data_IF_070167197742
#
_entry.id   IF_070167197742
#
_cell.length_a   1.000
_cell.length_b   1.000
_cell.length_c   1.000
_cell.angle_alpha   90.00
_cell.angle_beta   90.00
_cell.angle_gamma   90.00
#
_symmetry.space_group_name_H-M   'P 1'
#
loop_
_entity.id
_entity.type
_entity.pdbx_description
1 polymer ?
#
# COMPACT_ATOMS: atom_id res chain seq x y z
N UNK A 1 12.76 5.34 20.43
CA UNK A 1 11.31 5.41 20.74
C UNK A 1 11.36 7.21 21.16
N UNK A 2 12.06 7.78 20.63
CA UNK A 2 12.14 9.50 20.85
C UNK A 2 10.88 10.26 21.24
N UNK A 3 10.15 10.13 20.43
CA UNK A 3 8.89 11.17 20.43
C UNK A 3 7.90 10.79 21.63
N UNK A 4 8.31 9.02 22.20
CA UNK A 4 7.67 9.01 23.31
C UNK A 4 7.91 9.10 24.65
N UNK A 5 9.55 9.05 24.32
CA UNK A 5 11.06 8.83 25.61
C UNK A 5 10.47 10.31 26.32
N UNK A 6 10.10 11.46 25.15
CA UNK A 6 9.95 12.86 26.04
C UNK A 6 8.53 12.88 26.68
N UNK A 7 7.71 12.03 26.79
CA UNK A 7 6.23 11.45 27.19
C UNK A 7 6.58 10.59 28.03
N UNK A 8 7.25 10.07 28.52
CA UNK A 8 8.02 8.85 29.81
C UNK A 8 6.98 7.63 29.46
N UNK A 9 6.51 7.63 28.63
CA UNK A 9 6.07 6.13 27.62
C UNK A 9 6.55 5.51 26.92
N UNK A 10 7.46 4.45 27.70
CA UNK A 10 8.17 3.83 27.07
C UNK A 10 7.89 2.14 26.75
N UNK A 11 6.89 2.08 27.42
CA UNK A 11 5.99 0.41 27.90
C UNK A 11 5.42 0.48 26.50
N UNK A 12 5.81 -0.05 25.45
CA UNK A 12 4.82 -0.12 23.86
C UNK A 12 5.39 -1.20 23.45
N UNK A 13 4.61 -2.33 23.10
CA UNK A 13 5.19 -3.35 21.95
C UNK A 13 5.27 -3.47 21.03
N UNK A 14 5.41 -4.12 20.12
CA UNK A 14 5.93 -4.70 18.36
C UNK A 14 7.10 -3.58 18.15
N UNK A 15 7.36 -4.31 17.14
CA UNK A 15 8.82 -4.18 16.08
C UNK A 15 9.03 -3.85 14.88
N UNK A 16 9.79 -4.22 14.16
CA UNK A 16 9.54 -4.10 13.27
C UNK A 16 9.44 -5.52 12.31
N UNK A 17 8.45 -5.27 11.10
CA UNK A 17 8.01 -6.75 10.19
C UNK A 17 8.56 -6.65 8.94
N UNK A 18 9.11 -7.59 8.66
CA UNK A 18 9.71 -7.17 7.44
C UNK A 18 9.62 -8.78 6.38
N UNK A 19 9.09 -8.33 5.35
CA UNK A 19 9.26 -9.18 3.57
C UNK A 19 8.68 -8.14 3.05
N UNK A 20 9.75 -7.39 2.06
CA UNK A 20 9.56 -6.74 1.00
C UNK A 20 8.40 -5.85 0.84
N UNK A 21 7.71 -5.79 -0.30
CA UNK A 21 6.50 -4.71 0.39
C UNK A 21 5.05 -4.99 1.08
N UNK A 22 5.35 -6.40 1.76
CA UNK A 22 4.68 -6.83 2.96
C UNK A 22 4.39 -6.62 4.22
N UNK A 23 5.65 -5.70 4.40
CA UNK A 23 5.53 -6.03 6.13
C UNK A 23 4.65 -4.80 6.43
N UNK A 24 4.55 -3.68 6.28
CA UNK A 24 3.16 -3.12 6.28
C UNK A 24 2.22 -3.94 6.92
N UNK A 25 1.50 -4.78 5.91
CA UNK A 25 0.52 -5.38 6.65
C UNK A 25 0.48 -6.35 7.31
N UNK A 26 1.93 -7.08 7.56
CA UNK A 26 1.99 -7.99 8.41
C UNK A 26 1.78 -7.19 9.78
N UNK A 27 2.24 -6.08 10.17
CA UNK A 27 2.03 -5.16 10.96
C UNK A 27 0.90 -4.77 11.46
N UNK A 28 -0.37 -4.37 10.67
CA UNK A 28 -1.23 -4.10 10.66
C UNK A 28 -1.78 -5.46 11.06
N UNK A 29 -1.58 -6.33 10.70
CA UNK A 29 -2.33 -7.71 11.15
C UNK A 29 -1.92 -8.10 12.35
N UNK A 30 -0.83 -7.70 13.36
CA UNK A 30 -0.27 -8.18 14.39
C UNK A 30 -0.57 -7.24 15.00
N UNK A 31 -0.68 -5.62 14.61
CA UNK A 31 -1.86 -5.00 15.93
C UNK A 31 -3.26 -4.76 16.25
N UNK A 32 -3.92 -5.36 15.01
CA UNK A 32 -5.60 -5.68 15.19
C UNK A 32 -5.30 -6.77 15.93
N UNK A 33 -4.65 -8.14 15.60
CA UNK A 33 -4.54 -9.21 16.46
C UNK A 33 -3.73 -8.79 17.61
N UNK A 34 -3.41 -7.52 18.39
CA UNK A 34 -2.98 -7.29 19.68
C UNK A 34 -4.22 -6.52 19.59
N UNK A 35 -4.72 -5.86 19.43
CA UNK A 35 -5.92 -5.04 19.87
C UNK A 35 -7.49 -6.48 20.43
N UNK A 36 -7.03 -7.01 19.79
CA UNK A 36 -7.90 -8.42 20.03
C UNK A 36 -8.05 -9.43 20.92
N UNK A 37 -6.15 -9.08 21.47
CA UNK A 37 -5.60 -9.92 22.32
C UNK A 37 -6.42 -9.85 23.76
N UNK A 38 -5.60 -11.24 24.71
CA UNK A 38 -5.51 -10.55 26.28
C UNK A 38 -4.82 -9.81 26.56
N UNK A 39 -4.23 -9.65 26.03
CA UNK A 39 -2.81 -8.54 26.32
C UNK A 39 -3.59 -7.20 25.96
N UNK A 40 -4.11 -7.00 25.13
CA UNK A 40 -4.33 -5.82 25.13
C UNK A 40 -5.06 -4.69 26.65
N UNK A 41 -4.26 -3.63 26.85
CA UNK A 41 -4.17 -2.77 27.83
C UNK A 41 -5.11 -2.10 27.62
N UNK A 42 -6.28 -1.54 26.01
CA UNK A 42 -7.28 -0.63 26.50
C UNK A 42 -6.42 0.73 25.75
N UNK A 43 -5.30 0.53 25.26
CA UNK A 43 -4.39 1.67 24.40
C UNK A 43 -4.48 1.33 22.56
N UNK A 44 -4.52 2.74 21.58
CA UNK A 44 -4.22 2.58 20.20
C UNK A 44 -3.27 1.52 20.05
N UNK A 45 -3.24 1.32 19.05
CA UNK A 45 -1.55 0.16 18.31
C UNK A 45 -1.49 1.60 16.86
N UNK A 46 -0.26 1.68 17.15
CA UNK A 46 0.09 2.34 15.53
C UNK A 46 1.00 1.81 14.83
N UNK A 47 0.33 1.30 13.33
CA UNK A 47 1.45 0.89 12.37
C UNK A 47 1.58 1.49 11.69
N UNK A 48 3.02 1.79 11.04
CA UNK A 48 3.92 2.82 10.46
C UNK A 48 4.57 1.39 9.42
N UNK A 49 4.37 1.98 8.08
CA UNK A 49 4.45 1.82 6.88
C UNK A 49 5.49 2.81 6.20
N UNK A 50 6.82 2.65 5.82
CA UNK A 50 7.43 3.23 5.48
C UNK A 50 9.14 2.72 4.64
N UNK A 51 9.00 3.43 3.23
CA UNK A 51 9.92 2.94 2.25
C UNK A 51 10.18 4.54 1.36
N UNK A 52 11.47 3.95 0.86
CA UNK A 52 11.92 4.71 -0.14
C UNK A 52 12.14 3.81 -1.31
N UNK A 53 11.49 3.44 -2.52
CA UNK A 53 11.85 2.62 -3.34
C UNK A 53 12.98 2.86 -4.74
N UNK A 54 14.00 2.59 -4.70
CA UNK A 54 15.17 3.02 -5.32
C UNK A 54 15.80 1.66 -6.64
N UNK A 55 16.04 2.19 -7.05
CA UNK A 55 16.41 1.52 -8.29
C UNK A 55 17.64 1.76 -8.96
N UNK A 56 18.81 1.14 -9.78
CA UNK A 56 19.75 1.60 -10.42
C UNK A 56 19.40 2.08 -11.58
N UNK A 57 20.56 2.21 -12.32
CA UNK A 57 20.21 2.71 -14.24
C UNK A 57 19.71 1.40 -14.55
N UNK A 58 18.55 2.21 -15.14
CA UNK A 58 17.56 0.85 -15.87
C UNK A 58 16.32 1.16 -16.38
N UNK A 59 15.19 0.00 -17.03
CA UNK A 59 13.89 0.31 -17.38
C UNK A 59 13.20 0.35 -15.89
N UNK A 60 14.08 -0.67 -14.75
CA UNK A 60 13.33 -0.23 -13.12
C UNK A 60 13.25 0.94 -12.30
N UNK A 61 14.09 2.13 -12.61
CA UNK A 61 14.34 3.24 -12.28
C UNK A 61 12.97 4.10 -12.30
N UNK A 62 12.27 4.44 -13.27
CA UNK A 62 10.76 4.91 -13.25
C UNK A 62 9.84 4.37 -12.87
N UNK A 63 10.21 3.37 -11.94
CA UNK A 63 8.80 2.73 -11.04
C UNK A 63 9.55 2.90 -9.19
N UNK A 64 10.29 3.60 -9.32
CA UNK A 64 10.50 4.19 -8.04
C UNK A 64 9.20 5.37 -7.47
N UNK A 65 9.69 5.52 -5.51
CA UNK A 65 8.94 6.51 -5.25
C UNK A 65 9.48 6.25 -3.63
N UNK A 66 8.65 7.33 -2.66
CA UNK A 66 8.51 7.09 -1.38
C UNK A 66 7.47 7.64 -0.41
N UNK A 67 7.22 7.20 0.52
CA UNK A 67 6.46 7.67 1.18
C UNK A 67 6.42 7.16 3.28
N UNK A 68 5.80 7.67 3.61
CA UNK A 68 5.17 7.06 4.94
C UNK A 68 4.09 7.17 5.29
N UNK A 69 3.33 6.26 5.54
CA UNK A 69 1.69 6.04 6.24
C UNK A 69 2.09 6.11 7.75
N UNK A 70 1.07 6.24 8.34
CA UNK A 70 0.91 6.12 10.11
C UNK A 70 -0.38 5.60 9.64
N UNK A 71 -1.25 4.50 10.41
CA UNK A 71 -2.75 4.01 10.55
C UNK A 71 -2.65 3.88 12.56
N UNK A 72 -3.78 4.78 12.93
CA UNK A 72 -3.70 4.14 13.98
C UNK A 72 -5.21 3.39 14.19
N UNK A 73 -5.17 2.25 15.18
CA UNK A 73 -5.42 1.08 15.42
C UNK A 73 -6.62 0.78 16.64
N UNK A 74 -7.82 0.90 16.63
CA UNK A 74 -8.52 0.55 17.89
C UNK A 74 -9.82 -0.48 17.81
N UNK A 75 -10.77 -0.01 18.69
CA UNK A 75 -12.23 -0.21 18.48
C UNK A 75 -12.89 -0.04 17.89
N UNK A 76 -14.15 -0.14 17.16
CA UNK A 76 -15.36 1.09 16.94
C UNK A 76 -14.57 1.61 15.78
N UNK A 77 -13.50 1.18 14.75
CA UNK A 77 -13.23 1.66 14.06
C UNK A 77 -14.09 2.32 12.46
N UNK A 78 -14.19 3.25 11.94
CA UNK A 78 -15.07 3.39 10.68
C UNK A 78 -14.77 2.59 9.13
N UNK A 79 -13.25 1.88 9.43
CA UNK A 79 -12.98 1.04 8.22
C UNK A 79 -12.75 -0.61 9.06
N UNK A 80 -13.00 -0.86 9.53
CA UNK A 80 -13.18 -2.49 10.81
C UNK A 80 -12.99 -3.47 9.49
N UNK A 81 -12.56 -4.56 9.75
CA UNK A 81 -11.75 -5.88 9.46
C UNK A 81 -12.93 -6.80 9.45
N UNK A 82 -12.98 -7.41 8.25
CA UNK A 82 -13.71 -8.69 8.34
C UNK A 82 -12.93 -9.67 8.81
N UNK A 83 -12.82 -9.97 9.62
CA UNK A 83 -11.46 -10.92 10.59
C UNK A 83 -11.32 -12.11 9.80
N UNK A 84 -12.53 -12.20 9.32
CA UNK A 84 -12.73 -13.81 8.63
C UNK A 84 -12.58 -13.83 6.89
N UNK A 85 -12.98 -12.65 6.51
CA UNK A 85 -13.09 -12.86 4.92
C UNK A 85 -11.26 -12.14 4.76
N UNK A 86 -10.15 -13.42 4.57
CA UNK A 86 -9.19 -13.13 4.12
C UNK A 86 -8.36 -14.40 3.64
N UNK A 87 -7.21 -14.28 2.25
CA UNK A 87 -6.72 -15.47 1.76
C UNK A 87 -5.17 -14.88 1.48
N UNK A 88 -4.40 -15.79 2.42
CA UNK A 88 -2.84 -15.69 2.30
C UNK A 88 -2.06 -16.54 1.26
N UNK A 89 -1.19 -15.86 0.86
CA UNK A 89 0.06 -17.26 0.13
C UNK A 89 1.07 -16.61 0.27
N UNK A 90 1.72 -17.98 0.59
CA UNK A 90 3.21 -17.58 0.78
C UNK A 90 4.06 -18.91 0.10
N UNK A 91 5.04 -18.28 -0.28
CA UNK A 91 5.85 -19.53 -1.17
C UNK A 91 7.46 -18.87 -1.25
N UNK A 92 8.26 -20.17 -1.42
CA UNK A 92 9.65 -19.60 -1.88
C UNK A 92 9.91 -19.07 -2.80
N UNK A 93 10.22 -17.76 -3.34
CA UNK A 93 10.35 -17.24 -5.05
C UNK A 93 11.83 -16.63 -4.60
N UNK A 94 12.47 -16.22 -6.14
CA UNK A 94 13.78 -15.57 -6.37
C UNK A 94 13.25 -14.41 -7.28
N UNK A 95 12.09 -13.66 -6.84
CA UNK A 95 11.39 -12.61 -8.41
C UNK A 95 12.24 -11.27 -8.00
N UNK A 96 12.06 -10.89 -6.60
CA UNK A 96 12.72 -9.86 -6.63
C UNK A 96 13.54 -9.95 -4.91
N UNK A 97 14.79 -9.35 -4.82
CA UNK A 97 15.49 -10.15 -3.33
C UNK A 97 16.96 -8.73 -3.73
N UNK A 98 17.21 -8.40 -1.68
CA UNK A 98 18.19 -7.81 -1.70
C UNK A 98 19.33 -8.98 -1.55
N UNK A 99 19.96 -9.24 -2.24
CA UNK A 99 21.00 -10.46 -1.32
C UNK A 99 22.48 -9.38 -1.33
N UNK A 100 22.48 -8.17 -1.76
CA UNK A 100 23.61 -6.98 -1.81
C UNK A 100 23.47 -6.07 -0.60
N UNK A 101 23.92 -6.61 0.89
CA UNK A 101 23.52 -5.60 1.87
C UNK A 101 24.45 -4.09 1.91
N UNK A 102 25.63 -4.04 1.04
CA UNK A 102 26.01 -3.24 0.53
C UNK A 102 25.47 -1.73 -0.49
N UNK A 103 24.19 -2.34 -1.18
CA UNK A 103 23.56 -1.61 -2.37
C UNK A 103 22.12 -1.21 -1.90
N UNK A 104 21.64 -0.26 -1.98
CA UNK A 104 20.48 -0.23 -2.09
C UNK A 104 19.49 -0.97 -3.21
N UNK A 105 19.91 -1.40 -4.23
CA UNK A 105 19.48 -2.10 -5.07
C UNK A 105 19.10 -3.26 -5.23
N UNK A 106 17.51 -3.63 -5.63
CA UNK A 106 17.45 -4.93 -5.56
C UNK A 106 17.66 -5.77 -6.86
N UNK A 107 18.01 -7.35 -6.83
CA UNK A 107 17.99 -7.91 -7.71
C UNK A 107 17.14 -8.42 -8.34
N UNK A 108 16.41 -8.05 -9.60
CA UNK A 108 15.09 -8.63 -9.82
C UNK A 108 14.86 -9.51 -11.30
N UNK A 109 13.77 -10.14 -11.25
CA UNK A 109 13.70 -11.09 -12.60
C UNK A 109 12.25 -10.56 -12.46
N UNK A 110 12.34 -9.35 -13.59
CA UNK A 110 10.86 -9.03 -13.93
C UNK A 110 9.72 -10.01 -14.33
N UNK A 111 10.40 -10.70 -15.22
CA UNK A 111 9.15 -11.66 -15.78
C UNK A 111 8.78 -12.76 -14.86
N UNK A 112 9.21 -13.32 -14.11
CA UNK A 112 9.04 -13.92 -12.72
C UNK A 112 7.96 -13.35 -12.10
N UNK A 113 8.65 -11.91 -11.21
CA UNK A 113 8.00 -10.81 -10.09
C UNK A 113 6.53 -10.90 -11.00
N UNK A 114 6.58 -10.51 -12.43
CA UNK A 114 4.34 -11.02 -12.54
C UNK A 114 3.69 -12.20 -12.48
N UNK A 115 4.83 -13.11 -12.86
CA UNK A 115 4.24 -14.51 -12.58
C UNK A 115 4.13 -14.29 -11.25
N UNK A 116 4.68 -14.32 -10.41
CA UNK A 116 4.50 -15.05 -8.65
C UNK A 116 3.53 -13.86 -8.55
N UNK A 117 3.59 -12.50 -8.61
CA UNK A 117 2.65 -11.61 -8.02
C UNK A 117 1.04 -12.37 -8.90
N UNK A 118 0.95 -12.53 -10.20
CA UNK A 118 -0.60 -13.43 -10.01
C UNK A 118 -0.94 -14.52 -9.64
N UNK A 119 0.04 -15.60 -9.44
CA UNK A 119 0.01 -16.47 -8.84
C UNK A 119 -0.58 -16.55 -7.28
N UNK A 120 0.08 -15.35 -6.58
CA UNK A 120 -0.54 -15.17 -5.26
C UNK A 120 -1.92 -14.61 -5.32
N UNK A 121 -2.04 -13.67 -6.57
CA UNK A 121 -3.58 -13.30 -6.46
C UNK A 121 -4.41 -13.96 -6.87
N UNK A 122 -3.89 -15.00 -7.65
CA UNK A 122 -5.49 -16.23 -7.80
C UNK A 122 -5.55 -17.36 -6.51
N UNK A 123 -4.40 -17.38 -5.89
CA UNK A 123 -4.57 -18.14 -4.57
C UNK A 123 -5.07 -17.41 -3.25
N UNK A 124 -4.98 -16.51 -3.33
CA UNK A 124 -5.06 -15.35 -2.24
C UNK A 124 -7.09 -14.78 -2.76
N UNK A 125 -7.13 -14.82 -3.68
CA UNK A 125 -8.63 -14.62 -3.78
C UNK A 125 -8.96 -15.98 -4.01
N UNK A 126 -8.97 -17.21 -4.19
CA UNK A 126 -9.75 -18.55 -4.49
C UNK A 126 -10.20 -18.57 -2.93
N UNK A 127 -8.83 -18.37 -2.06
CA UNK A 127 -9.39 -18.56 -0.28
C UNK A 127 -9.97 -17.52 0.17
N UNK A 128 -10.02 -16.54 -0.40
CA UNK A 128 -10.93 -15.56 -0.06
C UNK A 128 -12.47 -15.84 -0.30
N UNK A 129 -12.98 -16.16 -1.22
CA UNK A 129 -14.00 -16.80 -1.94
C UNK A 129 -14.33 -17.67 -1.30
N UNK A 130 -13.30 -19.10 -0.82
CA UNK A 130 -13.81 -20.02 -0.06
C UNK A 130 -14.28 -19.80 1.46
N UNK A 131 -13.92 -18.53 1.62
CA UNK A 131 -14.28 -18.50 3.44
C UNK A 131 -15.59 -17.78 2.75
N UNK A 132 -15.42 -16.70 1.68
CA UNK A 132 -16.64 -15.99 1.58
C UNK A 132 -17.78 -17.08 2.03
N UNK A 133 -17.97 -17.88 0.40
CA UNK A 133 -19.11 -18.95 0.56
C UNK A 133 -19.13 -19.68 1.79
N UNK A 134 -18.40 -20.38 2.58
CA UNK A 134 -18.86 -20.51 3.74
C UNK A 134 -19.50 -19.72 4.57
N UNK A 135 -19.00 -18.21 4.83
CA UNK A 135 -19.90 -17.41 5.77
C UNK A 135 -21.06 -16.97 5.16
N UNK A 136 -21.41 -16.65 3.99
CA UNK A 136 -22.45 -16.19 3.63
C UNK A 136 -23.72 -16.77 2.54
N UNK A 137 -23.05 -18.09 2.74
CA UNK A 137 -23.70 -19.24 1.68
C UNK A 137 -24.21 -18.85 0.32
N UNK A 138 -22.79 -17.73 -0.19
CA UNK A 138 -22.88 -17.70 -2.07
C UNK A 138 -21.72 -17.54 -1.99
N UNK A 139 -22.06 -17.38 -3.81
CA UNK A 139 -20.03 -17.82 -4.19
C UNK A 139 -19.63 -16.09 -4.40
N UNK A 140 -18.66 -16.11 -3.87
CA UNK A 140 -18.10 -14.67 -4.14
C UNK A 140 -17.67 -14.18 -5.54
N UNK A 141 -18.03 -13.04 -5.73
CA UNK A 141 -17.35 -12.20 -7.05
C UNK A 141 -17.22 -10.92 -7.10
N UNK A 142 -16.01 -10.52 -7.68
CA UNK A 142 -16.55 -8.84 -8.47
C UNK A 142 -17.64 -8.14 -7.55
N UNK A 143 -18.89 -8.50 -7.76
CA UNK A 143 -20.09 -7.80 -7.87
C UNK A 143 -19.97 -7.37 -6.13
N UNK A 144 -19.68 -8.44 -4.98
CA UNK A 144 -19.92 -8.44 -3.60
C UNK A 144 -18.64 -7.47 -2.75
N UNK A 145 -17.75 -6.44 -3.54
CA UNK A 145 -16.90 -5.57 -3.05
C UNK A 145 -16.91 -4.30 -3.85
N UNK A 146 -17.32 -3.11 -3.68
CA UNK A 146 -17.55 -2.04 -4.11
C UNK A 146 -16.20 -1.32 -4.71
N UNK A 147 -15.26 -1.63 -4.03
CA UNK A 147 -13.54 -1.03 -4.35
C UNK A 147 -12.34 -2.65 -4.27
N UNK A 148 -11.66 -2.46 -5.33
CA UNK A 148 -10.76 -2.94 -5.27
C UNK A 148 -9.65 -3.06 -5.00
N UNK A 149 -8.34 -2.80 -4.04
CA UNK A 149 -7.40 -2.06 -4.18
C UNK A 149 -6.08 -2.60 -4.26
N UNK A 150 -4.96 -2.53 -4.59
CA UNK A 150 -3.81 -3.60 -4.81
C UNK A 150 -2.76 -3.05 -4.35
N UNK A 151 -1.61 -3.23 -4.02
CA UNK A 151 -0.29 -3.02 -3.89
C UNK A 151 0.28 -3.00 -5.32
N UNK A 152 0.27 -1.18 -5.35
CA UNK A 152 0.87 -0.94 -6.98
C UNK A 152 2.13 -0.22 -7.22
N UNK A 153 2.50 -0.97 -7.23
CA UNK A 153 4.20 -1.25 -7.82
C UNK A 153 4.66 -0.11 -9.11
N UNK A 154 3.04 -0.39 -10.13
CA UNK A 154 3.42 0.82 -11.20
C UNK A 154 1.83 0.39 -11.49
N UNK A 155 1.05 1.61 -12.23
CA UNK A 155 -0.29 1.34 -12.56
C UNK A 155 -0.87 -0.14 -13.33
N UNK A 156 -0.23 -0.40 -14.31
CA UNK A 156 -0.28 -0.92 -15.88
C UNK A 156 -0.94 -2.83 -14.60
N UNK A 157 0.45 -2.75 -13.66
CA UNK A 157 0.07 -4.35 -12.87
C UNK A 157 -1.25 -3.94 -12.19
N UNK A 158 -1.90 -3.28 -11.60
CA UNK A 158 -3.05 -2.80 -10.99
C UNK A 158 -4.45 -3.09 -11.98
N UNK A 159 -4.16 -2.81 -13.66
CA UNK A 159 -5.39 -2.68 -14.52
C UNK A 159 -4.97 -4.49 -14.91
N UNK A 160 -3.94 -5.01 -14.97
CA UNK A 160 -3.41 -6.46 -14.61
C UNK A 160 -4.07 -7.57 -13.74
N UNK A 161 -3.87 -7.03 -12.69
CA UNK A 161 -4.37 -8.01 -11.29
C UNK A 161 -6.04 -7.71 -11.21
N UNK A 162 -6.81 -6.50 -11.57
CA UNK A 162 -8.35 -6.84 -11.49
C UNK A 162 -8.66 -7.54 -12.72
N UNK A 163 -8.15 -7.09 -14.15
CA UNK A 163 -8.63 -8.23 -15.04
C UNK A 163 -8.12 -9.49 -14.98
N UNK A 164 -7.42 -9.99 -13.87
CA UNK A 164 -7.11 -11.30 -13.68
C UNK A 164 -8.08 -11.99 -12.72
N UNK A 165 -8.84 -11.14 -12.06
CA UNK A 165 -9.60 -11.31 -11.03
C UNK A 165 -11.36 -11.84 -11.81
N UNK A 166 -11.21 -10.70 -12.82
CA UNK A 166 -12.69 -11.04 -13.58
C UNK A 166 -12.12 -12.44 -14.36
N UNK A 167 -11.45 -12.67 -14.88
CA UNK A 167 -10.82 -14.16 -15.59
C UNK A 167 -11.50 -15.05 -14.47
N UNK A 168 -11.03 -15.11 -13.24
CA UNK A 168 -11.01 -15.88 -11.88
C UNK A 168 -12.57 -16.30 -11.85
N UNK A 169 -13.52 -15.42 -11.91
CA UNK A 169 -14.66 -15.23 -11.83
C UNK A 169 -15.18 -15.80 -12.92
N UNK A 170 -14.99 -15.39 -13.99
CA UNK A 170 -15.29 -16.41 -15.10
C UNK A 170 -14.93 -18.11 -15.12
N UNK A 171 -13.79 -18.03 -14.36
CA UNK A 171 -13.60 -19.43 -15.05
C UNK A 171 -14.75 -20.43 -13.37
N UNK A 172 -14.88 -19.51 -12.49
CA UNK A 172 -15.59 -20.10 -11.78
C UNK A 172 -17.08 -19.65 -11.92
N UNK A 173 -17.55 -19.41 -13.23
CA UNK A 173 -18.85 -19.41 -13.60
C UNK A 173 -19.63 -18.41 -12.45
N UNK A 174 -18.97 -17.12 -11.88
CA UNK A 174 -19.70 -16.04 -11.21
C UNK A 174 -20.38 -15.35 -11.70
N UNK A 175 -21.18 -14.91 -10.98
CA UNK A 175 -22.28 -13.74 -11.48
C UNK A 175 -21.22 -12.31 -11.45
N UNK A 176 -20.36 -11.83 -12.05
CA UNK A 176 -19.79 -10.70 -12.56
C UNK A 176 -19.68 -10.16 -13.54
N UNK A 177 -19.92 -11.19 -14.77
CA UNK A 177 -19.89 -10.81 -16.01
C UNK A 177 -21.12 -11.14 -16.62
N UNK A 178 -21.30 -10.52 -17.57
CA UNK A 178 -22.53 -10.98 -18.84
C UNK A 178 -21.76 -11.71 -19.95
N UNK A 179 -22.91 -11.98 -20.70
CA UNK A 179 -22.36 -13.36 -21.92
C UNK A 179 -21.59 -13.09 -22.58
N UNK A 180 -21.60 -11.47 -23.04
CA UNK A 180 -20.37 -11.26 -24.01
C UNK A 180 -19.13 -11.19 -23.31
N UNK A 181 -18.83 -10.78 -22.08
CA UNK A 181 -17.74 -10.80 -21.35
C UNK A 181 -17.43 -12.59 -21.22
N UNK A 182 -18.15 -13.39 -21.08
CA UNK A 182 -17.51 -14.80 -21.03
C UNK A 182 -17.19 -15.46 -21.82
N UNK A 183 -17.97 -15.18 -23.28
CA UNK A 183 -18.09 -15.57 -24.79
C UNK A 183 -16.40 -15.33 -24.93
N UNK A 184 -15.81 -13.70 -24.91
CA UNK A 184 -14.18 -13.71 -25.01
C UNK A 184 -13.75 -13.80 -24.32
N UNK A 185 -13.56 -14.74 -23.00
CA UNK A 185 -12.90 -15.37 -22.39
C UNK A 185 -12.61 -17.11 -22.16
N UNK A 186 -13.80 -17.46 -22.68
CA UNK A 186 -13.92 -18.94 -22.98
C UNK A 186 -12.42 -19.51 -23.33
N UNK A 187 -12.40 -18.79 -24.55
CA UNK A 187 -11.43 -19.33 -25.46
C UNK A 187 -10.21 -19.59 -24.81
N UNK A 188 -9.81 -18.74 -23.55
CA UNK A 188 -8.90 -19.05 -22.60
C UNK A 188 -8.88 -20.00 -21.85
N UNK A 189 -10.12 -21.17 -21.66
CA UNK A 189 -10.55 -21.69 -20.46
C UNK A 189 -9.03 -22.84 -19.95
N UNK A 190 -8.47 -23.44 -21.65
CA UNK A 190 -8.13 -24.80 -21.29
C UNK A 190 -6.75 -23.84 -20.75
N UNK A 191 -5.95 -22.74 -20.86
CA UNK A 191 -5.13 -22.09 -20.48
C UNK A 191 -4.79 -22.70 -18.71
N UNK A 192 -3.46 -23.41 -18.72
CA UNK A 192 -3.03 -23.58 -17.69
C UNK A 192 -2.39 -22.77 -17.05
N UNK A 193 -1.91 -22.86 -15.38
CA UNK A 193 -1.22 -21.80 -14.67
C UNK A 193 -0.43 -20.80 -15.36
N UNK A 194 0.56 -21.86 -15.31
CA UNK A 194 1.96 -20.68 -16.36
C UNK A 194 1.51 -20.17 -17.55
N UNK A 195 0.78 -20.93 -18.37
CA UNK A 195 0.30 -20.38 -19.56
C UNK A 195 -0.50 -19.46 -19.57
N UNK A 196 -1.15 -18.89 -18.78
CA UNK A 196 -2.34 -17.84 -18.52
C UNK A 196 -1.58 -17.08 -18.15
N UNK A 197 -0.53 -16.82 -17.57
CA UNK A 197 0.21 -15.58 -16.58
C UNK A 197 1.10 -14.94 -17.89
N UNK A 198 1.82 -15.69 -18.91
CA UNK A 198 2.27 -15.44 -19.43
C UNK A 198 1.41 -15.36 -21.34
N UNK A 199 0.44 -15.47 -21.09
CA UNK A 199 -0.43 -15.09 -22.43
C UNK A 199 -1.07 -13.28 -22.49
N UNK A 200 -0.47 -12.99 -23.79
CA UNK A 200 -0.88 -11.29 -23.36
C UNK A 200 -2.21 -11.25 -24.53
N UNK A 201 -2.46 -12.21 -25.10
CA UNK A 201 -4.13 -12.23 -25.47
C UNK A 201 -5.15 -12.26 -24.42
N UNK A 202 -5.11 -13.06 -23.40
CA UNK A 202 -5.66 -13.29 -22.60
C UNK A 202 -5.69 -12.13 -21.58
N UNK A 203 -4.57 -11.44 -21.32
CA UNK A 203 -4.12 -10.45 -20.73
C UNK A 203 -5.01 -9.02 -21.17
N UNK A 204 -4.89 -8.77 -23.00
CA UNK A 204 -5.84 -8.12 -24.01
C UNK A 204 -7.31 -8.19 -23.70
N UNK A 205 -7.67 -9.52 -23.20
CA UNK A 205 -9.16 -9.64 -23.26
C UNK A 205 -9.88 -9.45 -22.20
N UNK A 206 -9.25 -9.81 -21.30
CA UNK A 206 -9.28 -9.87 -19.91
C UNK A 206 -9.90 -8.46 -19.36
N UNK A 207 -8.34 -7.38 -20.05
CA UNK A 207 -8.34 -6.04 -19.67
C UNK A 207 -9.45 -5.24 -20.27
N UNK A 208 -9.95 -6.06 -21.27
CA UNK A 208 -11.25 -5.05 -22.40
C UNK A 208 -12.49 -5.35 -21.29
N UNK A 209 -12.55 -6.46 -21.08
CA UNK A 209 -13.91 -7.30 -19.83
C UNK A 209 -14.39 -6.47 -19.18
N UNK A 210 -12.92 -6.00 -18.16
CA UNK A 210 -13.02 -5.77 -17.04
C UNK A 210 -12.48 -4.02 -16.79
N UNK A 211 -12.80 -3.63 -18.23
CA UNK A 211 -12.63 -2.11 -18.45
C UNK A 211 -14.21 -1.24 -17.79
N UNK A 212 -15.30 -1.29 -17.30
CA UNK A 212 -16.08 -0.92 -17.13
C UNK A 212 -16.08 -1.04 -15.44
N UNK A 213 -15.72 -2.38 -15.03
CA UNK A 213 -15.71 -2.52 -13.69
C UNK A 213 -14.87 -1.63 -13.23
N UNK A 214 -13.17 -2.07 -13.65
CA UNK A 214 -12.09 -1.35 -13.26
C UNK A 214 -12.29 0.04 -12.61
N UNK A 215 -13.03 0.96 -14.37
CA UNK A 215 -13.20 2.17 -13.55
C UNK A 215 -14.06 2.52 -12.54
N UNK A 216 -14.82 1.63 -12.45
CA UNK A 216 -15.67 1.72 -11.12
C UNK A 216 -15.51 1.49 -9.97
N UNK A 217 -14.72 0.15 -9.72
CA UNK A 217 -14.01 -0.41 -8.81
C UNK A 217 -12.68 -0.24 -7.73
N UNK A 218 -12.11 -0.28 -9.08
CA UNK A 218 -10.21 0.12 -8.65
C UNK A 218 -9.88 1.76 -9.11
N UNK A 219 -10.36 2.43 -10.17
CA UNK A 219 -9.67 3.35 -10.76
C UNK A 219 -9.62 4.43 -8.94
N UNK A 220 -10.59 4.76 -8.50
CA UNK A 220 -10.36 5.51 -7.34
C UNK A 220 -8.97 5.46 -6.56
N UNK A 221 -8.86 4.31 -6.54
CA UNK A 221 -7.68 4.08 -5.86
C UNK A 221 -5.94 4.61 -6.79
N UNK A 222 -6.22 4.93 -7.63
CA UNK A 222 -4.79 5.16 -8.26
C UNK A 222 -4.50 6.36 -8.08
N UNK A 223 -5.52 6.96 -7.72
CA UNK A 223 -3.97 8.67 -7.73
C UNK A 223 -2.68 8.82 -6.94
N UNK A 224 -2.98 8.45 -6.12
CA UNK A 224 -1.23 8.68 -4.79
C UNK A 224 -0.17 7.97 -6.12
N UNK A 225 -0.62 6.27 -6.13
CA UNK A 225 0.58 5.39 -6.71
C UNK A 225 0.93 6.04 -7.98
N UNK A 226 -0.01 6.64 -8.97
CA UNK A 226 0.06 7.49 -9.87
C UNK A 226 0.93 8.62 -9.95
N UNK A 227 0.62 8.96 -9.09
CA UNK A 227 1.41 10.76 -8.81
C UNK A 227 2.81 10.30 -8.05
N UNK A 228 3.28 9.41 -7.05
CA UNK A 228 4.48 9.20 -6.14
C UNK A 228 5.18 7.90 -6.68
N UNK A 229 4.63 7.47 -7.48
CA UNK A 229 5.24 6.01 -8.27
C UNK A 229 4.98 5.08 -7.08
N UNK A 230 6.26 3.96 -7.12
CA UNK A 230 6.31 2.78 -5.33
C UNK A 230 6.18 3.43 -4.74
N UNK A 231 5.72 2.91 -3.52
CA UNK A 231 5.90 3.41 -2.09
C UNK A 231 6.28 2.12 -1.32
N UNK A 232 6.46 0.67 -2.31
CA UNK A 232 7.00 -0.33 -1.32
C UNK A 232 5.59 -1.03 -0.03
N UNK A 233 5.79 -1.05 1.59
CA UNK A 233 4.56 -1.06 1.93
C UNK A 233 3.63 -0.65 2.11
N UNK A 234 3.98 1.19 2.12
CA UNK A 234 2.70 2.08 1.88
C UNK A 234 2.02 2.11 0.97
N UNK A 235 2.31 1.36 -0.28
CA UNK A 235 1.96 1.23 -2.03
C UNK A 235 0.03 1.17 -1.66
N UNK A 236 0.32 -0.14 -0.78
CA UNK A 236 -1.32 -0.68 -0.93
C UNK A 236 -2.07 0.51 -0.20
N UNK A 237 -1.83 0.97 1.02
CA UNK A 237 -2.02 2.04 2.05
C UNK A 237 -2.62 3.14 1.10
N UNK A 238 -1.51 3.87 0.26
CA UNK A 238 -1.77 4.65 -0.44
C UNK A 238 -2.46 4.74 -1.61
N UNK A 239 -2.42 3.89 -2.27
CA UNK A 239 -3.94 3.51 -2.80
C UNK A 239 -5.30 3.65 -2.20
N UNK A 240 -5.53 2.99 -1.07
CA UNK A 240 -6.58 3.05 -0.11
C UNK A 240 -6.71 4.13 0.02
N UNK A 241 -5.66 5.31 0.37
CA UNK A 241 -5.92 6.72 1.02
C UNK A 241 -6.69 6.87 -0.63
N UNK A 242 -6.40 7.34 -1.35
CA UNK A 242 -6.70 7.60 -2.74
C UNK A 242 -8.84 7.33 -2.86
N UNK A 243 -8.72 6.23 -2.27
CA UNK A 243 -10.21 5.67 -2.26
C UNK A 243 -11.02 6.86 -1.06
N UNK A 244 -10.51 6.97 -0.12
CA UNK A 244 -11.05 7.85 1.10
C UNK A 244 -10.81 9.25 0.40
N UNK A 245 -9.87 9.64 -0.05
CA UNK A 245 -9.22 11.16 -0.80
C UNK A 245 -10.75 11.40 -1.82
N UNK A 246 -10.92 10.38 -2.75
CA UNK A 246 -11.89 10.36 -4.08
C UNK A 246 -13.23 10.25 -3.98
N UNK A 247 -13.45 9.14 -2.78
CA UNK A 247 -15.40 8.41 -2.24
C UNK A 247 -15.71 8.55 -0.37
N UNK A 248 -14.63 9.68 0.33
CA UNK A 248 -15.61 9.43 1.63
C UNK A 248 -16.43 9.65 1.72
N UNK A 249 -17.58 10.34 0.67
CA UNK A 249 -18.45 10.42 0.94
C UNK A 249 -19.78 9.60 0.67
N UNK A 250 -19.41 8.71 -0.55
CA UNK A 250 -19.67 7.30 -0.37
C UNK A 250 -19.78 6.12 -0.12
N UNK A 251 -18.43 5.87 1.07
CA UNK A 251 -18.28 4.73 1.38
C UNK A 251 -18.65 3.93 2.92
N UNK A 252 -19.67 4.50 3.08
CA UNK A 252 -20.66 4.70 4.44
C UNK A 252 -21.17 3.10 3.80
N UNK A 253 -20.94 1.89 4.87
CA UNK A 253 -21.46 0.41 3.81
C UNK A 253 -20.80 0.20 2.92
N UNK A 254 -19.85 0.58 2.69
CA UNK A 254 -19.25 -0.43 1.33
C UNK A 254 -18.04 -0.73 1.68
N UNK A 255 -17.95 -2.18 0.84
CA UNK A 255 -16.78 -3.52 0.79
C UNK A 255 -15.92 -2.85 0.69
N UNK A 256 -14.78 -3.45 1.07
CA UNK A 256 -13.04 -2.71 0.16
C UNK A 256 -12.17 -4.27 0.54
N UNK A 257 -12.07 -4.19 -0.86
CA UNK A 257 -11.24 -5.90 -0.86
C UNK A 257 -9.75 -5.02 -0.87
N UNK A 258 -8.83 -6.07 -0.08
CA UNK A 258 -7.29 -5.41 -0.28
C UNK A 258 -6.26 -6.78 -0.65
N UNK A 259 -5.45 -6.22 -1.48
CA UNK A 259 -4.78 -6.67 -2.36
C UNK A 259 -3.03 -6.34 -1.78
N UNK A 260 -2.33 -7.24 -0.97
CA UNK A 260 -1.18 -6.80 -0.39
C UNK A 260 0.09 -8.15 -0.45
N UNK A 261 0.72 -7.34 -1.41
CA UNK A 261 2.19 -8.46 -2.07
C UNK A 261 3.29 -8.43 -1.64
N UNK A 262 4.15 -9.06 -1.39
CA UNK A 262 5.55 -8.73 -1.05
C UNK A 262 6.51 -10.02 -2.05
N UNK A 263 7.26 -9.57 -2.55
CA UNK A 263 8.12 -10.48 -3.64
C UNK A 263 9.09 -11.79 -2.28
N UNK A 264 9.50 -12.79 -3.10
CA UNK A 264 10.23 -13.84 -2.04
C UNK A 264 9.72 -15.29 -1.60
N UNK A 265 8.34 -15.12 -1.74
CA UNK A 265 7.01 -13.94 -1.53
C UNK A 265 5.97 -14.49 -0.66
N UNK A 266 5.27 -13.08 0.50
CA UNK A 266 4.17 -13.28 0.81
C UNK A 266 2.66 -11.94 0.38
N UNK A 267 1.70 -12.57 0.69
CA UNK A 267 0.75 -12.26 -0.09
C UNK A 267 -0.66 -12.84 0.79
N UNK A 268 -1.30 -11.60 1.16
CA UNK A 268 -2.72 -11.74 1.54
C UNK A 268 -3.93 -10.57 1.31
N UNK A 269 -4.84 -11.22 0.34
CA UNK A 269 -6.14 -10.67 -0.14
C UNK A 269 -7.34 -10.44 1.35
N UNK A 270 -7.24 -9.26 1.92
CA UNK A 270 -8.33 -9.14 2.89
C UNK A 270 -9.38 -8.17 2.47
N UNK A 271 -10.67 -8.44 3.35
CA UNK A 271 -11.67 -7.27 3.24
C UNK A 271 -11.80 -6.15 4.66
N UNK A 272 -12.21 -5.05 4.33
CA UNK A 272 -12.69 -4.34 5.33
C UNK A 272 -14.23 -3.87 4.92
N UNK A 273 -14.86 -3.62 6.24
CA UNK A 273 -16.52 -3.15 5.86
C UNK A 273 -16.28 -1.66 6.46
N UNK A 274 -16.52 -0.75 5.67
CA UNK A 274 -16.56 0.90 6.08
C UNK A 274 -17.96 1.41 6.70
N UNK A 275 -18.26 2.21 7.56
CA UNK A 275 -18.91 2.83 8.47
C UNK A 275 -18.78 4.28 8.75
N UNK A 276 -19.68 4.70 8.36
CA UNK A 276 -19.71 6.26 9.43
C UNK A 276 -19.48 6.58 10.80
N UNK A 277 -17.83 6.56 11.03
CA UNK A 277 -17.52 7.03 12.76
C UNK A 277 -17.89 8.50 12.72
N UNK A 278 -17.44 8.47 14.15
CA UNK A 278 -17.52 9.70 14.67
C UNK A 278 -16.26 10.53 14.39
N UNK A 279 -16.37 11.82 14.78
CA UNK A 279 -14.80 12.85 14.99
C UNK A 279 -14.51 12.72 16.12
N UNK A 280 -13.04 12.10 16.23
CA UNK A 280 -12.13 12.42 14.74
C UNK A 280 -12.12 11.31 14.12
N UNK A 281 -12.51 9.71 14.51
CA UNK A 281 -12.52 9.03 13.71
C UNK A 281 -13.86 8.64 12.65
N UNK A 282 -13.97 9.75 11.97
CA UNK A 282 -15.13 9.64 11.18
C UNK A 282 -13.84 9.35 9.28
N UNK A 283 -14.63 9.00 8.18
CA UNK A 283 -13.86 8.96 7.10
C UNK A 283 -13.72 10.24 6.05
N UNK A 284 -14.72 11.32 6.46
CA UNK A 284 -14.73 12.64 5.81
C UNK A 284 -13.64 13.14 6.47
N UNK A 285 -13.98 13.43 8.36
CA UNK A 285 -12.42 13.97 8.66
C UNK A 285 -10.95 13.08 8.54
N UNK A 286 -10.65 11.63 8.14
CA UNK A 286 -9.59 11.13 7.53
C UNK A 286 -9.09 11.81 6.81
N UNK A 287 -10.38 11.88 5.39
CA UNK A 287 -9.89 12.44 3.72
C UNK A 287 -9.58 14.22 4.57
N UNK A 288 -10.34 14.91 5.01
CA UNK A 288 -10.13 16.21 5.57
C UNK A 288 -8.25 16.46 6.01
N UNK A 289 -7.93 15.49 6.98
CA UNK A 289 -6.39 15.79 7.88
C UNK A 289 -5.46 14.87 6.60
N UNK A 290 -5.53 14.27 5.86
CA UNK A 290 -4.97 13.62 5.15
C UNK A 290 -4.25 14.77 4.28
N UNK A 291 -5.42 15.36 3.95
CA UNK A 291 -4.85 16.86 2.71
C UNK A 291 -4.09 16.35 1.55
N UNK A 292 -5.13 14.85 0.92
CA UNK A 292 -3.89 14.45 -0.41
C UNK A 292 -3.64 15.70 -1.40
N UNK A 293 -4.68 16.65 -1.74
CA UNK A 293 -5.02 17.77 -3.04
C UNK A 293 -3.51 18.63 -3.04
N UNK A 294 -3.95 19.14 -1.29
CA UNK A 294 -2.77 19.86 -1.05
C UNK A 294 -1.29 19.53 -1.05
N UNK A 295 -1.26 18.50 -0.53
CA UNK A 295 0.06 17.65 -0.51
C UNK A 295 0.48 17.57 -1.94
N UNK A 296 -0.28 16.85 -3.06
CA UNK A 296 -0.12 17.26 -4.08
C UNK A 296 0.22 18.53 -5.17
N UNK A 297 -0.69 19.20 -4.56
CA UNK A 297 -0.26 20.72 -5.47
C UNK A 297 1.11 21.52 -4.62
N UNK A 298 1.61 20.72 -3.49
CA UNK A 298 2.57 21.74 -2.87
C UNK A 298 4.25 21.24 -3.28
N UNK A 299 4.16 20.20 -3.93
CA UNK A 299 5.27 19.61 -4.50
C UNK A 299 6.13 20.35 -5.58
N UNK A 300 7.89 20.18 -5.34
CA UNK A 300 8.45 20.79 -6.38
C UNK A 300 8.82 19.52 -7.56
N UNK A 301 8.47 20.19 -8.52
CA UNK A 301 9.47 19.22 -10.06
C UNK A 301 10.53 19.84 -10.22
N UNK A 302 11.82 18.80 -9.81
CA UNK A 302 13.25 18.66 -10.81
C UNK A 302 13.24 18.15 -12.04
N UNK A 303 14.35 18.74 -12.29
CA UNK A 303 14.60 17.97 -14.54
C UNK A 303 15.29 16.95 -13.90
N UNK A 304 15.09 16.11 -14.73
CA UNK A 304 15.75 14.88 -15.02
C UNK A 304 16.85 14.50 -14.60
N UNK A 305 17.83 15.63 -14.84
CA UNK A 305 19.41 15.94 -14.96
C UNK A 305 19.48 15.78 -13.52
N UNK A 306 18.50 16.83 -12.86
CA UNK A 306 18.99 16.57 -11.25
C UNK A 306 18.55 15.86 -10.39
N UNK A 307 17.25 15.18 -11.07
CA UNK A 307 16.70 14.17 -9.93
C UNK A 307 17.91 12.63 -10.19
N UNK A 308 18.61 12.78 -11.41
CA UNK A 308 19.34 11.38 -11.41
C UNK A 308 21.05 12.14 -10.70
N UNK A 309 21.61 13.28 -10.88
CA UNK A 309 22.36 13.93 -9.72
C UNK A 309 21.58 13.24 -8.27
N UNK A 310 21.06 13.60 -7.98
CA UNK A 310 20.98 13.38 -6.30
C UNK A 310 20.13 11.89 -6.48
N UNK A 311 20.21 10.83 -7.15
CA UNK A 311 20.42 9.61 -7.19
C UNK A 311 21.30 9.14 -7.07
N UNK A 312 22.11 9.66 -7.68
CA UNK A 312 24.22 9.62 -7.39
C UNK A 312 24.28 10.05 -5.75
N UNK A 313 24.32 11.18 -5.83
CA UNK A 313 24.02 11.15 -4.19
C UNK A 313 23.53 10.59 -2.90
N UNK A 314 22.68 10.16 -3.13
CA UNK A 314 22.26 9.15 -2.08
C UNK A 314 22.92 7.99 -2.30
N UNK A 315 23.03 6.84 -3.42
CA UNK A 315 24.07 5.94 -3.58
C UNK A 315 25.65 6.20 -3.10
N UNK A 316 25.83 7.38 -2.87
CA UNK A 316 27.44 7.55 -1.90
C UNK A 316 26.84 7.64 -0.32
N UNK A 317 25.53 8.18 -0.51
CA UNK A 317 25.29 8.06 1.46
C UNK A 317 24.82 6.83 1.49
N UNK A 318 24.12 6.02 1.03
CA UNK A 318 23.70 4.31 1.17
C UNK A 318 25.43 4.09 2.20
N UNK A 319 24.93 3.39 3.20
CA UNK A 319 26.07 2.70 3.97
C UNK A 319 27.12 3.67 4.69
N UNK A 320 26.76 5.02 4.28
CA UNK A 320 28.22 6.24 4.28
C UNK A 320 27.64 6.65 5.85
N UNK A 321 28.89 7.07 6.31
CA UNK A 321 29.10 7.59 7.33
C UNK A 321 30.19 9.34 7.52
N UNK A 322 30.29 9.39 8.76
CA UNK A 322 31.02 10.95 9.06
C UNK A 322 30.91 11.99 7.85
N UNK A 323 29.77 12.37 7.80
CA UNK A 323 28.82 13.49 6.84
C UNK A 323 28.04 14.52 7.44
N UNK A 324 27.59 15.35 6.83
CA UNK A 324 26.56 16.49 7.49
C UNK A 324 25.93 16.67 6.29
N UNK A 325 24.54 16.68 6.24
CA UNK A 325 23.56 16.81 4.66
C UNK A 325 23.81 18.37 4.43
N UNK A 326 22.96 18.36 3.37
CA UNK A 326 23.03 19.69 2.98
C UNK A 326 21.80 20.32 3.77
N UNK A 327 22.06 21.42 4.52
CA UNK A 327 21.18 22.65 5.39
C UNK A 327 19.94 23.52 4.71
N UNK A 328 20.18 23.22 3.88
CA UNK A 328 19.21 23.41 2.27
C UNK A 328 17.71 23.26 3.08
N UNK A 329 16.79 23.07 3.64
CA UNK A 329 15.32 22.66 3.83
C UNK A 329 14.16 23.69 3.60
N UNK A 330 14.96 24.55 2.17
CA UNK A 330 13.71 25.47 1.93
C UNK A 330 12.57 24.62 1.32
N UNK A 331 12.39 23.56 0.71
CA UNK A 331 11.69 22.48 -0.50
C UNK A 331 10.53 22.00 0.68
N UNK A 332 10.89 21.76 1.77
CA UNK A 332 10.49 20.97 3.20
C UNK A 332 9.11 21.40 3.67
N UNK A 333 8.05 21.38 3.83
CA UNK A 333 6.94 22.04 4.22
C UNK A 333 7.53 22.31 5.92
N UNK A 334 6.96 22.82 6.36
CA UNK A 334 7.22 23.22 8.27
C UNK A 334 6.67 21.89 9.02
N UNK A 335 7.46 21.70 10.02
CA UNK A 335 7.15 20.45 10.96
C UNK A 335 8.11 19.23 10.26
N UNK A 336 8.48 19.25 9.04
CA UNK A 336 9.13 17.79 8.63
C UNK A 336 10.10 17.51 9.45
N UNK A 337 10.65 16.53 9.90
CA UNK A 337 12.06 15.87 10.27
C UNK A 337 12.66 15.49 8.79
N UNK A 338 14.30 15.90 8.84
CA UNK A 338 15.25 15.79 7.99
C UNK A 338 16.69 15.26 8.84
N UNK A 339 17.08 14.43 8.30
CA UNK A 339 18.32 13.96 8.44
C UNK A 339 19.88 14.91 8.50
N UNK A 340 20.07 15.79 9.64
CA UNK A 340 21.16 16.79 9.44
C UNK A 340 22.96 16.14 9.32
N UNK A 341 23.11 15.07 10.10
CA UNK A 341 24.15 14.26 10.21
C UNK A 341 24.21 13.01 10.35
N UNK A 342 25.16 12.00 9.58
CA UNK A 342 25.52 11.05 10.83
C UNK A 342 26.91 10.98 10.50
N UNK A 343 27.33 10.49 12.29
CA UNK A 343 29.17 10.47 12.34
C UNK A 343 29.78 9.56 12.04
N UNK A 344 30.94 9.56 12.51
CA UNK A 344 31.55 8.31 12.57
C UNK A 344 31.42 6.83 13.13
N UNK A 345 30.06 7.00 14.47
CA UNK A 345 29.69 5.55 14.59
C UNK A 345 28.67 4.87 13.98
N UNK A 346 27.97 5.81 12.36
CA UNK A 346 26.86 5.30 12.08
C UNK A 346 25.50 5.96 12.55
N UNK A 347 25.92 6.61 13.54
CA UNK A 347 24.85 7.26 14.26
C UNK A 347 23.79 8.56 13.43
N UNK A 348 23.08 8.52 13.56
CA UNK A 348 21.94 9.13 12.95
C UNK A 348 21.38 10.43 13.49
N UNK A 349 21.24 11.32 12.97
CA UNK A 349 20.88 12.86 13.57
C UNK A 349 19.73 13.66 13.10
N UNK A 350 18.57 13.66 13.75
CA UNK A 350 17.49 14.16 12.77
C UNK A 350 17.31 16.08 13.95
N UNK A 351 16.44 17.24 12.82
CA UNK A 351 16.02 17.81 13.30
C UNK A 351 14.44 18.29 12.26
N UNK A 352 13.53 19.21 12.58
CA UNK A 352 12.26 19.66 12.51
C UNK A 352 12.49 20.93 11.57
N UNK A 353 11.78 21.09 10.65
CA UNK A 353 12.07 22.31 9.89
C UNK A 353 10.92 23.30 11.31
N UNK A 354 11.52 24.21 11.56
CA UNK A 354 10.63 24.81 12.02
C UNK A 354 9.41 25.66 11.40
N UNK A 355 8.17 25.74 11.42
CA UNK A 355 7.15 27.02 11.04
C UNK A 355 8.07 28.58 11.34
N UNK A 356 7.30 29.04 10.25
CA UNK A 356 7.32 30.68 10.26
C UNK A 356 6.67 30.75 11.35
N UNK A 357 6.89 31.82 12.19
CA UNK A 357 6.33 32.28 13.72
C UNK A 357 5.14 33.09 12.76
N UNK A 358 3.91 32.80 12.64
CA UNK A 358 2.98 33.77 13.01
C UNK A 358 2.53 33.47 14.08
N UNK A 359 2.79 34.15 15.20
CA UNK A 359 2.18 34.21 16.33
C UNK A 359 0.69 34.94 16.11
N UNK A 360 -0.35 34.18 16.06
CA UNK A 360 -1.92 34.40 16.92
C UNK A 360 -2.45 34.12 17.51
N UNK A 361 -2.48 34.26 18.38
CA UNK A 361 -2.96 33.64 19.97
C UNK A 361 -4.16 33.44 19.55
N UNK A 362 -4.59 32.29 20.31
CA UNK A 362 -5.66 31.41 19.94
C UNK A 362 -5.74 30.12 20.51
N UNK A 363 -6.12 30.17 22.01
CA UNK A 363 -6.39 28.96 22.74
C UNK A 363 -7.43 27.97 22.56
N UNK A 364 -6.82 26.93 22.42
CA UNK A 364 -7.53 25.73 22.16
C UNK A 364 -7.37 25.21 23.84
N UNK A 365 -8.35 25.11 24.79
CA UNK A 365 -8.62 24.20 25.83
C UNK A 365 -9.19 23.00 25.59
N UNK A 366 -8.00 22.10 25.78
CA UNK A 366 -8.75 20.45 25.64
C UNK A 366 -9.38 20.28 26.71
N UNK A 367 -10.77 19.71 26.77
CA UNK A 367 -12.02 19.68 27.53
C UNK A 367 -11.73 18.01 27.68
N UNK A 368 -11.72 17.55 29.17
CA UNK A 368 -11.47 16.00 30.02
C UNK A 368 -12.50 15.38 28.91
#
# INVERSE_FOLDING_TARGET
MQIFEERGNTDIEGVDSSNACYGGTAALFNCVNWVESSSWDGRYGLVVCTDSAVYAEGPARPTGGAAAIAMLVGPDAPIAFENKLRGSYMSHAYDFYKPNLASEYPVVDGKLSQTCYLMALDSCYKLLCSKYEKLEGKQFSIADADYFVFHSPYNKLVQKSFARLVFNDVMRNASSVDEAGKQKLEPFSSLSGDESYQNRDLEKASQQVAKPLYDAKVQPSTLLPKQVGNMYTASLYAAFISVLHNKHSELSGKRVVMFSYGSGLTATMFSLQLHDGQHPFSLSNIATVMDVAGKLKARHEFPPEKFVEILKLMEHRYGGKDFVTSKDCSLLPPGTHYLTEVDSMYRRFYSKKAGSCTCENGSLANGH
#
